data_IF_944214644202
#
_entry.id   IF_944214644202
#
_cell.length_a   1.000
_cell.length_b   1.000
_cell.length_c   1.000
_cell.angle_alpha   90.00
_cell.angle_beta   90.00
_cell.angle_gamma   90.00
#
_symmetry.space_group_name_H-M   'P 1'
#
loop_
_entity.id
_entity.type
_entity.pdbx_description
1 polymer ?
#
# COMPACT_ATOMS: atom_id res chain seq x y z
N UNK A 1 14.38 7.89 -8.54
CA UNK A 1 12.75 7.54 -8.80
C UNK A 1 12.63 5.60 -8.42
N UNK A 2 13.21 5.06 -8.99
CA UNK A 2 13.63 3.72 -8.91
C UNK A 2 13.38 3.39 -7.20
N UNK A 3 13.70 3.82 -5.99
CA UNK A 3 13.87 3.45 -4.83
C UNK A 3 11.86 3.28 -4.40
N UNK A 4 11.19 4.69 -5.04
CA UNK A 4 9.95 4.74 -4.51
C UNK A 4 9.20 3.83 -5.86
N UNK A 5 9.58 3.45 -6.68
CA UNK A 5 9.09 2.47 -7.57
C UNK A 5 8.83 1.54 -6.87
N UNK A 6 10.19 0.94 -6.45
CA UNK A 6 10.64 -0.62 -6.12
C UNK A 6 9.40 -0.18 -5.15
N UNK A 7 9.53 0.22 -3.85
CA UNK A 7 8.46 0.52 -2.70
C UNK A 7 6.80 0.63 -3.13
N UNK A 8 6.66 1.44 -3.91
CA UNK A 8 5.55 1.07 -4.35
C UNK A 8 5.19 -0.19 -5.00
N UNK A 9 5.59 -1.34 -5.87
CA UNK A 9 5.32 -2.37 -6.49
C UNK A 9 5.69 -3.26 -5.23
N UNK A 10 6.50 -3.23 -4.31
CA UNK A 10 6.07 -4.20 -3.51
C UNK A 10 4.72 -4.45 -2.31
N UNK A 11 4.40 -2.94 -2.13
CA UNK A 11 3.28 -2.37 -1.94
C UNK A 11 2.07 -2.94 -2.24
N UNK A 12 2.13 -3.10 -3.83
CA UNK A 12 1.19 -3.41 -4.41
C UNK A 12 0.86 -5.14 -4.27
N UNK A 13 2.09 -5.99 -4.45
CA UNK A 13 2.17 -7.49 -4.67
C UNK A 13 1.92 -7.72 -3.05
N UNK A 14 1.76 -7.12 -1.68
CA UNK A 14 1.19 -7.36 -0.54
C UNK A 14 0.11 -7.10 -0.36
N UNK A 15 -0.47 -5.96 -0.94
CA UNK A 15 -1.87 -5.57 -0.55
C UNK A 15 -2.39 -6.36 -1.62
N UNK A 16 -1.87 -6.99 -2.71
CA UNK A 16 -3.00 -7.84 -3.66
C UNK A 16 -2.85 -9.66 -2.98
N UNK A 17 -1.63 -9.53 -2.39
CA UNK A 17 -1.50 -11.10 -1.69
C UNK A 17 -2.65 -11.35 -0.46
N UNK A 18 -2.71 -9.43 0.21
CA UNK A 18 -3.63 -9.71 1.67
C UNK A 18 -5.06 -10.06 1.20
N UNK A 19 -5.73 -8.98 0.11
CA UNK A 19 -6.91 -9.06 -0.61
C UNK A 19 -7.42 -10.50 -1.34
N UNK A 20 -6.18 -11.37 -1.62
CA UNK A 20 -6.29 -12.37 -2.72
C UNK A 20 -6.72 -13.42 -1.44
N UNK A 21 -6.38 -13.61 -0.35
CA UNK A 21 -6.57 -14.44 0.49
C UNK A 21 -8.23 -14.18 1.65
N UNK A 22 -8.96 -13.00 1.15
CA UNK A 22 -9.98 -12.51 1.67
C UNK A 22 -11.06 -13.22 0.29
N UNK A 23 -10.29 -13.11 -0.70
CA UNK A 23 -11.26 -13.51 -1.91
C UNK A 23 -10.54 -14.30 -2.80
N UNK A 24 -9.98 -15.75 -2.51
CA UNK A 24 -9.04 -16.59 -3.83
C UNK A 24 -9.65 -16.56 -5.30
N UNK A 25 -11.19 -16.58 -5.12
CA UNK A 25 -11.58 -16.91 -6.47
C UNK A 25 -12.33 -15.76 -7.09
N UNK A 26 -12.57 -14.71 -6.76
CA UNK A 26 -12.91 -13.33 -6.83
C UNK A 26 -12.21 -13.28 -8.04
N UNK A 27 -12.56 -11.85 -8.83
CA UNK A 27 -11.79 -10.92 -9.23
C UNK A 27 -11.12 -9.72 -8.80
N UNK A 28 -9.87 -9.52 -8.73
CA UNK A 28 -9.55 -8.50 -8.09
C UNK A 28 -9.17 -7.50 -8.88
N UNK A 29 -9.50 -6.25 -9.11
CA UNK A 29 -9.08 -5.22 -9.64
C UNK A 29 -8.62 -3.43 -8.82
N UNK A 30 -7.30 -3.61 -8.37
CA UNK A 30 -6.93 -2.60 -7.83
C UNK A 30 -6.38 -0.96 -8.46
N UNK A 31 -6.03 -0.01 -7.87
CA UNK A 31 -4.92 0.84 -8.72
C UNK A 31 -4.18 0.92 -7.43
N UNK A 32 -2.73 0.14 -6.98
CA UNK A 32 -1.86 0.29 -6.04
C UNK A 32 -1.19 1.61 -6.05
N UNK A 33 -0.38 2.17 -7.01
CA UNK A 33 0.00 3.51 -6.99
C UNK A 33 -0.76 4.44 -6.53
N UNK A 34 -2.16 4.89 -6.82
CA UNK A 34 -3.79 5.34 -5.93
C UNK A 34 -3.60 5.36 -4.52
N UNK A 35 -3.64 4.05 -4.40
CA UNK A 35 -4.08 4.44 -2.72
C UNK A 35 -2.12 4.57 -1.83
N UNK A 36 -1.69 3.92 -2.52
CA UNK A 36 -0.22 4.65 -1.59
C UNK A 36 -0.05 5.97 -1.98
N UNK A 37 0.01 6.47 -3.04
CA UNK A 37 -0.63 8.18 -3.04
C UNK A 37 -1.31 8.89 -1.76
N UNK A 38 -2.19 7.96 -2.25
CA UNK A 38 -3.54 8.94 -1.16
C UNK A 38 -2.92 8.35 0.32
N UNK A 39 -2.53 6.68 1.04
CA UNK A 39 -1.56 6.83 2.34
C UNK A 39 -0.64 7.81 2.34
N UNK A 40 0.46 8.24 1.33
CA UNK A 40 1.40 9.24 1.75
C UNK A 40 0.96 10.27 1.74
N UNK A 41 -0.43 10.93 1.42
CA UNK A 41 -0.83 12.38 1.73
C UNK A 41 -1.28 12.05 3.24
N UNK A 42 -1.93 11.23 3.59
CA UNK A 42 -2.33 10.54 5.06
C UNK A 42 -1.37 10.43 5.96
N UNK A 43 0.29 9.81 5.70
CA UNK A 43 0.77 9.39 6.79
C UNK A 43 1.47 11.32 6.87
N UNK A 44 1.73 12.21 5.90
CA UNK A 44 1.95 13.53 6.47
C UNK A 44 1.60 13.92 7.81
N UNK A 45 -0.04 13.63 7.89
CA UNK A 45 -0.91 14.42 9.20
C UNK A 45 -0.45 13.17 10.45
N UNK A 46 0.23 11.78 10.57
CA UNK A 46 0.26 11.23 11.22
C UNK A 46 1.68 11.18 12.08
N UNK A 47 1.83 11.12 13.34
CA UNK A 47 2.45 11.40 14.56
C UNK A 47 2.77 10.24 15.34
N UNK A 48 3.51 9.64 16.06
CA UNK A 48 4.51 8.55 16.48
C UNK A 48 4.06 7.32 16.03
N UNK A 49 3.34 6.39 16.63
CA UNK A 49 3.49 5.09 16.87
C UNK A 49 2.47 5.10 15.34
N UNK A 50 1.68 5.79 14.96
CA UNK A 50 0.70 5.64 14.17
C UNK A 50 1.67 6.37 12.42
N UNK A 51 2.76 7.17 12.44
CA UNK A 51 3.54 7.44 11.68
C UNK A 51 4.18 6.34 10.81
N UNK A 52 4.99 5.66 12.31
CA UNK A 52 5.65 4.08 12.39
C UNK A 52 5.39 3.35 11.84
N UNK A 53 3.80 3.18 11.63
CA UNK A 53 2.89 1.70 11.62
C UNK A 53 3.28 2.01 9.79
N UNK A 54 2.22 3.38 9.21
CA UNK A 54 2.15 3.62 8.07
C UNK A 54 3.79 4.05 6.96
N UNK A 55 4.95 4.11 7.85
CA UNK A 55 6.30 3.82 6.94
C UNK A 55 6.91 2.88 6.97
N UNK A 56 6.33 1.58 7.35
CA UNK A 56 6.76 0.03 7.44
C UNK A 56 6.39 -0.38 6.20
#
# INVERSE_FOLDING_TARGET
MEQLSTANTRFALDLFCALNKSDPAGNIFISPFSISSALAMVFLGTRGNTAAQMSK
#
